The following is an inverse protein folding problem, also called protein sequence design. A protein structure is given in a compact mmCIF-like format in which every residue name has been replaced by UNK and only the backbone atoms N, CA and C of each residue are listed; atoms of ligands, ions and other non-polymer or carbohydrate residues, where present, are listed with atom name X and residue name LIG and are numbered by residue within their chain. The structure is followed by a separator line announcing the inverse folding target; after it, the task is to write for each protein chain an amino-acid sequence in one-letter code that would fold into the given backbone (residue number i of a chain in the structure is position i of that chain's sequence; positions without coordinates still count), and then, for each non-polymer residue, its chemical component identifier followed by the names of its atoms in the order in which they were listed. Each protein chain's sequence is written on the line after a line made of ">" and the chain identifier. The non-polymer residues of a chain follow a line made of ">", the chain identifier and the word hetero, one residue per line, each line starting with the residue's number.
data_IF_441790837350
#
_entry.id   IF_441790837350
#
_cell.length_a   1.000
_cell.length_b   1.000
_cell.length_c   1.000
_cell.angle_alpha   90.00
_cell.angle_beta   90.00
_cell.angle_gamma   90.00
#
_symmetry.space_group_name_H-M   'P 1'
#
loop_
_entity.id
_entity.type
_entity.pdbx_description
1 polymer ?
#
# COMPACT_ATOMS: atom_id res chain seq x y z
N UNK A 1 -16.01 15.40 19.54
CA UNK A 1 -14.69 16.23 19.74
C UNK A 1 -14.01 16.49 18.85
N UNK A 2 -13.76 17.25 18.40
CA UNK A 2 -12.82 17.33 16.68
C UNK A 2 -11.45 17.70 17.46
N UNK A 3 -10.67 16.59 17.33
CA UNK A 3 -9.28 16.50 17.24
C UNK A 3 -7.98 17.23 16.85
N UNK A 4 -7.50 18.11 17.49
CA UNK A 4 -6.77 19.06 16.87
C UNK A 4 -5.18 18.90 17.18
N UNK A 5 -4.21 18.87 15.60
CA UNK A 5 -3.12 18.56 15.35
C UNK A 5 -2.06 19.88 15.37
N UNK A 6 -1.22 20.05 16.25
CA UNK A 6 -0.01 20.81 15.30
C UNK A 6 0.86 20.15 14.26
N UNK A 7 1.13 20.31 13.06
CA UNK A 7 2.55 20.17 12.31
C UNK A 7 3.59 21.14 11.76
N UNK A 8 4.70 20.48 12.67
CA UNK A 8 5.83 21.13 12.10
C UNK A 8 6.33 20.43 10.91
N UNK A 9 6.29 21.48 10.04
CA UNK A 9 6.88 20.80 8.58
C UNK A 9 7.76 21.44 7.85
N UNK A 10 9.14 20.42 6.72
CA UNK A 10 9.89 21.24 6.24
C UNK A 10 9.40 21.99 5.06
N UNK A 11 8.04 22.05 4.59
CA UNK A 11 7.38 21.96 3.47
C UNK A 11 7.00 23.90 3.61
N UNK A 12 7.23 24.55 2.28
CA UNK A 12 6.88 26.15 2.80
C UNK A 12 5.14 26.04 2.89
N UNK A 13 4.04 26.82 3.83
CA UNK A 13 2.69 26.96 4.02
C UNK A 13 2.21 26.73 3.02
N UNK A 14 2.52 27.32 1.84
CA UNK A 14 1.94 27.31 0.68
C UNK A 14 1.67 25.68 -0.35
N UNK A 15 2.79 25.29 -0.39
CA UNK A 15 2.96 23.83 -0.71
C UNK A 15 1.99 22.66 0.13
N UNK A 16 2.01 23.06 1.47
CA UNK A 16 1.39 22.07 2.39
C UNK A 16 0.00 22.65 2.43
N UNK A 17 -0.42 23.26 2.51
CA UNK A 17 -2.27 24.11 2.30
C UNK A 17 -2.53 23.27 0.76
N UNK A 18 -1.83 23.04 -0.70
CA UNK A 18 -2.09 22.54 -1.35
C UNK A 18 -2.03 21.12 -0.95
N UNK A 19 -1.51 20.51 -0.15
CA UNK A 19 -1.25 19.00 0.01
C UNK A 19 -2.86 18.73 1.25
N UNK A 20 -3.09 19.54 2.23
CA UNK A 20 -4.27 19.82 2.80
C UNK A 20 -5.51 19.62 1.95
N UNK A 21 -5.66 20.37 1.05
CA UNK A 21 -6.93 20.33 0.16
C UNK A 21 -6.96 18.87 -0.61
N UNK A 22 -5.90 19.05 -1.41
CA UNK A 22 -5.86 17.17 -1.77
C UNK A 22 -6.12 15.94 -0.73
N UNK A 23 -5.92 16.04 0.48
CA UNK A 23 -6.35 15.14 1.28
C UNK A 23 -7.72 15.32 1.70
N UNK A 24 -8.18 16.34 1.40
CA UNK A 24 -10.00 16.83 2.06
C UNK A 24 -9.98 17.02 3.62
N UNK A 25 -8.65 17.91 3.72
CA UNK A 25 -8.57 18.00 5.44
C UNK A 25 -9.11 20.17 5.01
N UNK A 26 -8.87 20.45 3.91
CA UNK A 26 -8.93 21.78 3.86
C UNK A 26 -10.00 22.80 4.29
N UNK A 27 -11.62 22.35 4.65
CA UNK A 27 -12.91 22.21 5.77
C UNK A 27 -12.28 22.12 7.18
N UNK A 28 -11.26 21.72 7.90
CA UNK A 28 -10.35 21.55 8.82
C UNK A 28 -9.33 22.15 9.21
N UNK A 29 -8.87 23.09 8.17
CA UNK A 29 -7.66 24.47 8.67
C UNK A 29 -8.06 24.61 10.27
N UNK A 30 -8.94 25.06 10.71
CA UNK A 30 -9.21 25.28 12.18
C UNK A 30 -9.14 24.76 13.00
N UNK A 31 -8.53 23.46 12.82
CA UNK A 31 -8.40 22.11 13.69
C UNK A 31 -6.65 21.85 13.16
N UNK A 32 -5.81 22.59 12.64
CA UNK A 32 -4.45 21.95 12.08
C UNK A 32 -3.77 23.37 11.91
N UNK A 33 -2.83 23.25 13.35
CA UNK A 33 -1.81 25.03 13.42
C UNK A 33 -0.70 23.97 12.78
N UNK A 34 -0.12 24.38 11.49
CA UNK A 34 0.88 24.32 10.37
C UNK A 34 2.29 25.27 11.16
N UNK A 35 3.15 24.65 11.50
CA UNK A 35 4.49 25.33 11.38
C UNK A 35 5.35 24.68 10.73
N UNK A 36 5.92 26.12 9.42
CA UNK A 36 6.44 25.93 8.31
C UNK A 36 7.92 26.16 8.79
N UNK A 37 9.06 25.30 8.42
CA UNK A 37 10.23 25.35 9.02
C UNK A 37 10.90 26.56 8.65
N UNK A 38 10.40 27.47 7.24
CA UNK A 38 10.52 28.74 6.65
C UNK A 38 10.03 29.88 7.69
N UNK A 39 9.03 29.59 9.02
CA UNK A 39 8.75 30.72 9.63
C UNK A 39 9.73 30.49 11.43
N UNK A 40 10.44 29.87 11.16
CA UNK A 40 11.09 29.43 12.61
C UNK A 40 12.29 29.81 12.56
N UNK A 41 12.54 30.75 13.94
CA UNK A 41 14.05 31.49 13.88
C UNK A 41 14.85 30.47 14.27
N UNK A 42 16.09 31.07 14.14
CA UNK A 42 17.26 30.06 14.39
C UNK A 42 17.27 29.45 15.63
N UNK A 43 17.17 28.18 16.26
CA UNK A 43 16.56 27.47 17.72
C UNK A 43 17.20 25.80 17.39
N UNK A 44 17.86 25.80 18.51
CA UNK A 44 18.34 24.44 18.94
C UNK A 44 17.54 23.55 18.86
N UNK A 45 17.46 21.96 18.51
CA UNK A 45 16.32 21.33 18.33
C UNK A 45 15.48 21.12 19.93
N UNK A 46 16.23 21.23 21.09
CA UNK A 46 15.71 20.43 22.21
C UNK A 46 14.15 21.56 22.45
N UNK A 47 15.23 23.06 22.48
CA UNK A 47 14.66 24.41 22.59
C UNK A 47 13.15 24.46 21.41
N UNK A 48 13.42 24.40 20.31
CA UNK A 48 12.18 23.99 19.38
C UNK A 48 11.66 23.01 19.58
N UNK A 49 11.59 21.92 19.88
CA UNK A 49 10.25 20.42 20.41
C UNK A 49 9.32 21.68 21.82
N UNK A 50 10.37 22.25 22.93
CA UNK A 50 9.41 22.59 24.29
C UNK A 50 8.82 23.55 23.86
N UNK A 51 9.49 24.75 23.11
CA UNK A 51 8.56 25.73 22.63
C UNK A 51 7.45 25.17 21.41
N UNK A 52 7.46 24.49 20.73
CA UNK A 52 6.55 23.66 19.86
C UNK A 52 5.03 23.03 20.75
N UNK A 53 6.09 22.05 21.80
CA UNK A 53 5.05 21.37 22.05
C UNK A 53 4.31 22.07 23.09
N UNK A 54 4.49 23.55 23.93
CA UNK A 54 3.70 24.68 24.51
C UNK A 54 2.87 25.35 23.83
N UNK A 55 2.96 25.20 22.34
CA UNK A 55 2.44 25.90 21.23
C UNK A 55 1.22 24.82 21.15
N UNK A 56 1.31 23.66 21.29
CA UNK A 56 0.28 22.47 20.88
C UNK A 56 -0.43 22.63 22.53
N UNK A 57 -0.01 22.41 23.43
CA UNK A 57 -0.69 22.73 24.71
C UNK A 57 -1.85 23.60 24.52
N UNK A 58 -0.96 24.95 24.28
CA UNK A 58 -2.34 25.83 24.02
C UNK A 58 -3.01 26.45 22.85
N UNK A 59 -3.17 25.50 21.78
CA UNK A 59 -3.59 25.32 20.79
C UNK A 59 -4.93 24.33 21.37
N UNK A 60 -4.99 23.31 21.77
CA UNK A 60 -5.51 22.39 22.22
C UNK A 60 -5.35 21.14 21.55
N UNK A 61 -4.54 21.10 20.81
CA UNK A 61 -3.89 20.10 20.43
C UNK A 61 -3.43 18.59 21.16
N UNK A 62 -3.65 17.47 20.33
CA UNK A 62 -3.43 16.32 20.77
C UNK A 62 -2.48 15.34 20.43
N UNK A 63 -2.49 15.86 18.89
CA UNK A 63 -0.93 15.03 17.89
C UNK A 63 -0.02 16.10 17.73
N UNK A 64 1.14 16.13 18.16
CA UNK A 64 2.40 17.04 17.61
C UNK A 64 3.14 16.11 16.20
N UNK A 65 3.04 16.65 15.29
CA UNK A 65 3.14 15.80 14.03
C UNK A 65 4.62 16.63 13.36
N UNK A 66 5.76 15.51 13.37
CA UNK A 66 7.13 16.33 13.34
C UNK A 66 7.51 15.88 11.75
N UNK A 67 7.42 16.52 10.75
CA UNK A 67 7.77 16.35 9.21
C UNK A 67 8.99 16.87 8.65
N UNK A 68 10.39 16.62 8.52
CA UNK A 68 10.44 15.57 8.68
C UNK A 68 11.24 15.19 9.96
N UNK A 69 12.03 14.25 11.11
CA UNK A 69 12.40 13.83 11.83
C UNK A 69 13.82 14.32 11.71
N UNK A 70 14.41 14.07 11.07
CA UNK A 70 16.05 13.91 10.66
C UNK A 70 16.30 15.45 9.99
N UNK A 71 15.72 15.94 9.52
CA UNK A 71 15.96 17.40 9.02
C UNK A 71 15.52 18.32 10.16
N UNK A 72 14.69 18.36 10.92
CA UNK A 72 14.90 19.14 12.27
C UNK A 72 15.68 18.55 13.49
N UNK A 73 16.10 17.46 13.39
CA UNK A 73 17.03 16.92 14.89
C UNK A 73 18.20 17.43 14.19
N UNK A 74 18.82 17.97 13.19
CA UNK A 74 19.93 17.55 12.04
C UNK A 74 20.77 16.06 12.17
N UNK A 75 20.19 15.26 12.27
CA UNK A 75 20.08 13.67 11.74
C UNK A 75 20.83 13.61 10.19
N UNK A 76 21.99 13.79 9.71
CA UNK A 76 22.31 13.88 8.50
C UNK A 76 23.65 12.64 8.75
N UNK A 77 24.50 11.93 7.83
CA UNK A 77 25.10 10.96 7.62
C UNK A 77 25.24 9.89 8.75
N UNK A 78 26.43 9.61 9.41
CA UNK A 78 26.49 8.33 10.18
C UNK A 78 25.65 8.88 11.01
N UNK A 79 25.23 9.88 11.52
CA UNK A 79 24.40 10.42 12.62
C UNK A 79 23.25 9.41 12.81
N UNK A 80 22.45 9.69 11.77
CA UNK A 80 21.16 8.52 11.83
C UNK A 80 21.49 7.25 12.14
N UNK A 81 22.55 7.10 11.94
CA UNK A 81 22.61 5.14 12.59
C UNK A 81 23.24 5.03 13.51
N UNK A 82 23.70 6.27 14.44
CA UNK A 82 24.06 5.93 15.84
C UNK A 82 23.07 6.18 16.83
N UNK A 83 23.03 4.76 17.45
CA UNK A 83 22.12 4.82 18.24
C UNK A 83 22.13 6.13 19.66
N UNK A 84 23.16 6.54 19.90
CA UNK A 84 23.26 7.28 20.81
C UNK A 84 22.86 8.80 20.40
N UNK A 85 23.21 9.44 19.12
CA UNK A 85 22.68 10.04 18.32
C UNK A 85 21.29 10.24 18.08
N UNK A 86 20.60 8.95 17.68
CA UNK A 86 18.95 9.07 17.53
C UNK A 86 18.23 9.12 18.84
N UNK A 87 18.66 8.53 20.13
CA UNK A 87 18.22 8.73 21.55
C UNK A 87 18.40 10.29 21.88
N UNK A 88 19.72 10.68 21.80
CA UNK A 88 19.99 12.49 22.54
C UNK A 88 18.61 13.20 21.24
N UNK A 89 18.19 12.81 19.61
CA UNK A 89 17.13 13.55 18.62
C UNK A 89 15.50 12.99 19.38
N UNK A 90 15.41 11.97 19.90
CA UNK A 90 14.15 11.48 20.26
C UNK A 90 13.86 12.19 21.64
N UNK A 91 14.90 12.48 22.35
CA UNK A 91 14.62 12.44 24.46
C UNK A 91 13.50 13.88 24.67
N UNK A 92 13.67 15.00 23.54
CA UNK A 92 13.13 16.07 23.96
C UNK A 92 11.46 15.39 23.58
N UNK A 93 10.96 14.64 22.46
CA UNK A 93 10.12 13.98 21.58
C UNK A 93 9.45 13.38 23.27
N UNK A 94 10.08 12.33 23.60
CA UNK A 94 10.00 11.70 24.10
C UNK A 94 9.30 12.49 25.48
N UNK A 95 9.68 13.81 26.26
CA UNK A 95 9.41 14.17 27.24
C UNK A 95 8.52 15.18 26.98
N UNK A 96 8.22 15.80 26.05
CA UNK A 96 7.05 16.26 25.51
C UNK A 96 6.03 15.13 25.57
N UNK A 97 6.04 14.20 24.66
CA UNK A 97 4.67 12.70 25.04
C UNK A 97 4.57 12.45 26.59
N UNK A 98 5.35 12.47 27.49
CA UNK A 98 5.68 11.97 28.34
C UNK A 98 4.51 13.13 29.34
N UNK A 99 4.88 14.36 29.43
CA UNK A 99 4.49 15.44 30.28
C UNK A 99 3.41 16.46 30.00
N UNK A 100 2.89 16.26 28.61
CA UNK A 100 1.90 16.95 27.98
C UNK A 100 0.67 16.32 27.32
N UNK A 101 0.56 15.09 27.63
CA UNK A 101 -0.23 14.38 27.43
C UNK A 101 -0.10 14.38 25.45
N UNK A 102 0.55 14.41 24.99
CA UNK A 102 0.85 14.89 23.12
C UNK A 102 1.13 13.32 22.75
N UNK A 103 -0.01 12.91 21.98
CA UNK A 103 0.84 11.65 20.51
C UNK A 103 1.62 12.38 19.81
N UNK A 104 2.83 12.02 20.08
CA UNK A 104 4.28 12.54 19.17
C UNK A 104 3.78 11.59 17.70
N UNK A 105 3.50 12.11 16.30
CA UNK A 105 3.85 11.02 14.85
C UNK A 105 5.15 11.84 13.98
N UNK A 106 5.76 11.19 14.30
CA UNK A 106 7.47 11.73 13.68
C UNK A 106 7.44 10.52 12.10
N UNK A 107 7.53 11.87 10.73
CA UNK A 107 8.13 11.18 9.69
C UNK A 107 9.64 11.15 9.42
N UNK A 108 10.31 9.81 8.84
CA UNK A 108 11.17 9.75 8.08
C UNK A 108 11.94 9.64 6.85
N UNK A 109 12.50 9.55 6.13
CA UNK A 109 12.96 9.41 4.86
C UNK A 109 14.14 8.18 5.31
N UNK A 110 13.46 6.90 4.20
CA UNK A 110 14.27 5.72 4.46
C UNK A 110 15.00 5.85 3.17
N UNK A 111 16.66 5.52 3.59
CA UNK A 111 17.35 5.46 2.66
C UNK A 111 17.23 4.46 1.35
N UNK A 112 18.02 4.79 -0.04
CA UNK A 112 17.61 4.03 -0.89
C UNK A 112 18.45 2.86 -1.08
N UNK A 113 19.44 2.62 0.02
CA UNK A 113 20.03 1.38 -0.23
C UNK A 113 19.24 0.23 0.51
N UNK A 114 18.56 0.07 0.32
CA UNK A 114 17.30 -1.22 0.28
C UNK A 114 17.94 -2.37 -0.03
N UNK A 115 18.56 -2.98 1.32
CA UNK A 115 18.35 -4.41 1.19
C UNK A 115 17.19 -5.16 1.43
N UNK A 116 17.23 -6.69 1.46
CA UNK A 116 16.56 -7.39 1.36
C UNK A 116 15.07 -7.19 2.38
N UNK A 117 14.18 -7.44 1.57
CA UNK A 117 12.81 -6.59 2.62
C UNK A 117 12.75 -7.66 3.93
N UNK A 118 13.37 -8.51 4.52
CA UNK A 118 13.32 -9.08 5.52
C UNK A 118 14.12 -8.59 6.62
N UNK A 119 15.28 -7.43 6.75
CA UNK A 119 16.19 -7.30 7.33
C UNK A 119 15.93 -5.82 7.81
N UNK A 120 15.42 -4.85 6.51
CA UNK A 120 15.08 -3.59 6.92
C UNK A 120 13.96 -2.94 7.93
N UNK A 121 13.04 -4.29 7.86
CA UNK A 121 11.82 -4.09 9.11
C UNK A 121 12.43 -3.86 10.49
N UNK A 122 13.65 -5.05 10.54
CA UNK A 122 14.12 -4.73 12.00
C UNK A 122 15.38 -3.95 12.02
N UNK A 123 16.00 -3.50 10.69
CA UNK A 123 17.19 -2.67 10.32
C UNK A 123 17.02 -1.14 10.60
N UNK A 124 16.27 -0.60 11.56
CA UNK A 124 16.30 1.26 12.28
C UNK A 124 16.80 1.07 13.33
N UNK A 125 18.36 0.63 13.26
CA UNK A 125 18.64 -0.10 14.44
C UNK A 125 19.01 1.45 15.77
N UNK A 126 18.89 2.54 15.41
CA UNK A 126 19.16 3.66 16.13
C UNK A 126 17.69 4.06 17.11
N UNK A 127 16.99 4.32 15.80
CA UNK A 127 15.57 4.97 16.36
C UNK A 127 14.71 4.05 16.90
N UNK A 128 14.55 3.22 16.35
CA UNK A 128 13.58 2.19 16.62
C UNK A 128 13.45 1.63 17.99
N UNK A 129 14.63 1.50 19.07
CA UNK A 129 14.36 1.20 20.33
C UNK A 129 13.57 2.36 21.33
N UNK A 130 13.73 3.64 20.76
CA UNK A 130 13.00 5.25 21.76
C UNK A 130 11.72 5.18 21.00
N UNK A 131 11.10 4.70 20.21
CA UNK A 131 9.73 4.58 19.83
C UNK A 131 8.40 3.35 20.61
N UNK A 132 7.31 3.70 20.29
CA UNK A 132 6.20 2.62 20.99
C UNK A 132 5.79 2.10 19.55
N UNK A 133 5.60 2.66 18.17
CA UNK A 133 5.28 1.87 17.50
C UNK A 133 6.00 2.89 16.13
N UNK A 134 6.80 1.97 15.22
CA UNK A 134 7.35 1.92 13.98
C UNK A 134 6.30 1.13 12.53
N UNK A 135 5.41 2.08 11.73
CA UNK A 135 5.54 2.07 10.78
C UNK A 135 6.23 2.02 9.28
N UNK A 136 6.52 1.37 8.50
CA UNK A 136 6.55 1.72 7.12
C UNK A 136 6.32 1.24 6.06
N UNK A 137 6.11 2.16 5.28
CA UNK A 137 5.30 2.38 4.24
C UNK A 137 5.91 1.74 2.80
N UNK A 138 5.67 1.07 2.15
CA UNK A 138 6.22 0.26 1.29
C UNK A 138 5.21 0.16 0.06
N UNK A 139 6.35 0.05 -1.45
CA UNK A 139 5.79 -0.31 -2.56
C UNK A 139 5.62 -2.24 -3.09
N UNK A 140 4.21 -2.01 -3.50
CA UNK A 140 4.34 -3.34 -3.37
C UNK A 140 4.83 -3.60 -5.15
N UNK A 141 5.30 -4.79 -5.01
CA UNK A 141 5.87 -5.01 -6.73
C UNK A 141 4.54 -5.81 -7.43
N UNK A 142 4.01 -6.10 -8.85
CA UNK A 142 3.30 -6.44 -9.21
C UNK A 142 1.20 -5.77 -8.89
N UNK A 143 1.21 -4.80 -7.72
CA UNK A 143 0.43 -3.91 -7.77
C UNK A 143 0.06 -2.60 -8.35
N UNK A 144 -0.81 -2.07 -8.27
CA UNK A 144 -1.15 -0.79 -8.79
C UNK A 144 0.33 0.22 -7.57
N UNK A 145 0.54 1.38 -8.90
CA UNK A 145 0.83 2.51 -8.16
C UNK A 145 0.29 3.07 -6.44
N UNK A 146 -1.29 2.88 -6.54
CA UNK A 146 -1.90 3.67 -6.04
C UNK A 146 -1.76 2.74 -4.25
N UNK A 147 -1.34 1.60 -4.88
CA UNK A 147 -1.61 0.16 -3.55
C UNK A 147 -0.12 0.57 -2.70
N UNK A 148 0.09 0.36 -1.04
CA UNK A 148 0.69 0.40 -0.49
C UNK A 148 0.82 -0.67 0.75
N UNK A 149 1.52 -1.57 1.07
CA UNK A 149 1.67 -2.14 2.05
C UNK A 149 2.30 -1.33 3.12
N UNK A 150 1.56 -1.31 4.26
CA UNK A 150 1.77 -0.45 5.82
C UNK A 150 2.35 -1.92 6.77
N UNK A 151 3.74 -2.05 6.73
CA UNK A 151 4.06 -3.11 8.15
C UNK A 151 4.14 -1.83 9.25
N UNK A 152 3.71 -2.67 10.41
CA UNK A 152 4.47 -2.28 11.63
C UNK A 152 4.54 -2.92 12.72
N UNK A 153 5.59 -2.48 13.35
CA UNK A 153 6.47 -3.42 14.53
C UNK A 153 5.79 -2.02 15.69
N UNK A 154 4.90 -3.12 16.46
CA UNK A 154 4.47 -2.02 17.84
C UNK A 154 4.64 -3.18 18.97
N UNK A 155 5.05 -1.40 20.16
CA UNK A 155 4.36 -2.63 21.42
C UNK A 155 2.82 -3.01 21.93
N UNK A 156 1.76 -2.52 20.93
CA UNK A 156 0.74 -2.94 21.36
C UNK A 156 0.00 -4.08 20.65
N UNK A 157 -0.68 -5.03 20.91
CA UNK A 157 -1.03 -5.96 20.09
C UNK A 157 -2.73 -5.64 19.38
N UNK A 158 -2.92 -4.32 19.76
CA UNK A 158 -4.04 -4.36 19.30
C UNK A 158 -3.32 -3.35 17.83
N UNK A 159 -2.33 -3.54 17.58
CA UNK A 159 -1.21 -2.67 15.89
C UNK A 159 -1.41 -3.78 14.93
N UNK A 160 -1.94 -3.70 13.91
CA UNK A 160 -1.82 -4.91 12.81
C UNK A 160 -0.56 -5.07 12.28
N UNK A 161 -0.07 -6.32 12.32
CA UNK A 161 1.53 -6.01 11.65
C UNK A 161 1.54 -5.68 10.71
N UNK A 162 0.39 -6.05 9.20
CA UNK A 162 0.48 -5.31 8.25
C UNK A 162 -1.04 -5.33 7.28
N UNK A 163 -0.70 -4.57 6.92
CA UNK A 163 -1.95 -3.92 6.20
C UNK A 163 -1.94 -3.34 4.61
N UNK A 164 -2.48 -4.35 3.71
CA UNK A 164 -2.62 -3.27 2.13
C UNK A 164 -3.49 -2.05 2.03
N UNK A 165 -2.96 -1.03 2.15
CA UNK A 165 -3.58 0.25 1.24
C UNK A 165 -4.12 0.59 0.22
N UNK A 166 -4.75 1.53 -0.03
CA UNK A 166 -5.01 1.65 -1.32
C UNK A 166 -5.15 3.78 -1.47
N UNK A 167 -4.45 4.24 -2.07
CA UNK A 167 -4.77 5.72 -2.43
C UNK A 167 -6.06 5.52 -3.17
N UNK A 168 -7.41 5.98 -2.68
CA UNK A 168 -8.06 6.57 -4.06
C UNK A 168 -8.58 7.95 -3.56
N UNK A 169 -9.56 8.30 -4.63
CA UNK A 169 -10.27 9.91 -4.31
C UNK A 169 -10.91 10.17 -3.20
N UNK A 170 -11.45 9.20 -2.61
CA UNK A 170 -11.99 8.80 -1.21
C UNK A 170 -11.18 9.32 -0.22
N UNK A 171 -9.32 9.18 -0.36
CA UNK A 171 -8.41 8.96 0.99
C UNK A 171 -8.16 7.23 0.48
N UNK A 172 -7.28 7.20 1.56
CA UNK A 172 -6.80 5.52 2.00
C UNK A 172 -7.62 4.69 2.09
N UNK A 173 -7.83 3.39 1.74
CA UNK A 173 -8.71 2.21 2.25
C UNK A 173 -7.82 0.92 2.40
N UNK A 174 -8.56 0.33 3.19
CA UNK A 174 -7.85 -1.68 2.95
C UNK A 174 -8.37 -1.88 2.29
N UNK A 175 -7.35 -2.81 1.59
CA UNK A 175 -7.07 -3.66 0.97
C UNK A 175 -7.25 -5.27 1.44
N UNK A 176 -8.05 -6.05 0.79
CA UNK A 176 -8.29 -7.12 1.16
C UNK A 176 -7.04 -7.70 1.39
N UNK A 177 -6.64 -8.91 1.86
CA UNK A 177 -5.15 -9.14 1.99
C UNK A 177 -5.18 -10.58 0.82
N UNK A 178 -6.50 -11.21 0.45
CA UNK A 178 -6.70 -12.30 -0.17
C UNK A 178 -7.10 -11.91 -1.74
N UNK A 179 -7.65 -10.24 -2.21
CA UNK A 179 -7.75 -10.28 -3.35
C UNK A 179 -6.13 -8.97 -3.37
N UNK A 180 -5.47 -8.94 -2.70
CA UNK A 180 -3.83 -8.34 -3.06
C UNK A 180 -3.46 -9.48 -3.43
N UNK A 181 -3.32 -10.45 -2.97
CA UNK A 181 -2.52 -12.08 -3.01
C UNK A 181 -2.82 -12.15 -4.54
N UNK A 182 -4.23 -12.16 -4.99
CA UNK A 182 -4.97 -12.42 -6.30
C UNK A 182 -3.98 -11.65 -7.77
N UNK A 183 -4.41 -10.34 -6.98
CA UNK A 183 -3.72 -9.52 -7.69
C UNK A 183 -2.71 -9.61 -8.24
N UNK A 184 -1.49 -9.91 -7.36
CA UNK A 184 0.25 -9.98 -7.54
C UNK A 184 0.24 -11.16 -8.29
N UNK A 185 -0.58 -12.33 -7.94
CA UNK A 185 -0.70 -13.97 -8.91
C UNK A 185 -0.80 -13.68 -10.49
N UNK A 186 -1.87 -12.41 -10.52
CA UNK A 186 -2.08 -12.28 -11.45
C UNK A 186 -1.25 -11.47 -12.62
N UNK A 187 -0.50 -10.31 -11.77
CA UNK A 187 0.73 -9.45 -12.17
C UNK A 187 1.85 -10.42 -12.78
N UNK A 188 1.98 -11.43 -11.44
CA UNK A 188 3.52 -12.11 -11.46
C UNK A 188 3.27 -12.87 -13.05
N UNK A 189 1.92 -13.70 -13.27
CA UNK A 189 1.88 -14.18 -14.61
C UNK A 189 1.92 -13.74 -15.81
N UNK A 190 1.43 -12.45 -15.60
CA UNK A 190 1.22 -11.46 -17.08
C UNK A 190 3.07 -10.56 -17.39
N UNK A 191 3.44 -10.57 -16.03
CA UNK A 191 5.32 -10.58 -16.00
C UNK A 191 5.95 -11.74 -16.95
N UNK A 192 5.51 -12.82 -16.29
CA UNK A 192 6.43 -14.43 -16.98
C UNK A 192 5.53 -14.35 -18.85
N UNK A 193 4.81 -14.06 -18.63
CA UNK A 193 3.95 -14.25 -20.14
C UNK A 193 4.40 -12.76 -21.18
N UNK A 194 4.82 -12.22 -20.73
CA UNK A 194 5.56 -11.11 -21.28
C UNK A 194 6.87 -11.28 -21.42
N UNK A 195 7.52 -11.74 -20.29
CA UNK A 195 9.39 -12.07 -20.89
C UNK A 195 9.36 -13.55 -21.67
N UNK A 196 8.49 -14.51 -21.92
CA UNK A 196 8.77 -15.58 -22.75
C UNK A 196 8.04 -15.23 -23.95
N UNK A 197 7.34 -14.28 -23.89
CA UNK A 197 6.60 -13.50 -25.34
C UNK A 197 7.67 -12.62 -26.00
N UNK A 198 8.08 -11.93 -25.05
CA UNK A 198 9.69 -10.89 -25.63
C UNK A 198 10.96 -12.26 -26.22
N UNK A 199 10.84 -13.13 -25.31
CA UNK A 199 12.19 -14.26 -25.83
C UNK A 199 11.69 -15.35 -27.36
N UNK A 200 10.47 -15.04 -27.49
CA UNK A 200 10.54 -15.73 -28.65
C UNK A 200 10.65 -14.92 -30.18
N UNK A 201 11.44 -15.42 -31.30
CA UNK A 201 11.32 -15.34 -32.41
C UNK A 201 10.42 -14.89 -33.18
N UNK A 202 10.27 -14.36 -33.93
CA UNK A 202 9.29 -14.72 -35.42
C UNK A 202 9.13 -15.48 -36.09
N UNK A 203 10.59 -16.46 -36.10
CA UNK A 203 10.64 -16.83 -37.31
C UNK A 203 11.24 -18.67 -37.12
N UNK A 204 10.65 -19.54 -37.70
CA UNK A 204 11.36 -20.78 -37.19
C UNK A 204 12.81 -21.09 -37.13
N UNK A 205 13.50 -20.16 -37.07
CA UNK A 205 14.86 -20.99 -37.59
C UNK A 205 15.49 -20.39 -35.90
N UNK A 206 14.76 -18.92 -35.83
CA UNK A 206 15.20 -18.57 -34.48
C UNK A 206 14.37 -19.51 -33.15
N UNK A 207 13.36 -20.13 -33.47
CA UNK A 207 12.78 -21.21 -32.31
C UNK A 207 13.53 -21.76 -31.51
N UNK A 208 12.79 -21.40 -29.77
CA UNK A 208 13.42 -21.91 -28.95
C UNK A 208 13.12 -23.18 -27.85
N UNK A 209 13.84 -24.02 -27.37
CA UNK A 209 13.33 -25.09 -26.58
C UNK A 209 13.16 -24.37 -25.33
N UNK A 210 11.97 -25.18 -24.75
CA UNK A 210 11.74 -24.51 -23.24
C UNK A 210 12.62 -24.50 -22.12
N UNK A 211 13.86 -25.27 -22.52
CA UNK A 211 15.04 -24.96 -22.06
C UNK A 211 15.84 -23.58 -22.21
N UNK A 212 15.85 -23.41 -23.63
CA UNK A 212 16.86 -22.23 -24.11
C UNK A 212 15.74 -20.81 -23.77
N UNK A 213 14.84 -20.92 -23.56
CA UNK A 213 13.71 -19.92 -22.72
C UNK A 213 13.43 -19.29 -21.24
N UNK A 214 13.79 -20.85 -20.70
CA UNK A 214 14.11 -20.48 -19.41
C UNK A 214 15.35 -20.10 -19.16
N UNK A 215 16.46 -20.18 -19.72
CA UNK A 215 17.70 -19.41 -19.77
C UNK A 215 17.71 -18.36 -19.65
N UNK A 216 16.88 -17.80 -21.30
CA UNK A 216 16.60 -16.78 -21.42
C UNK A 216 16.09 -15.82 -20.60
N UNK A 217 14.73 -15.93 -20.28
CA UNK A 217 14.10 -15.75 -19.51
C UNK A 217 14.15 -15.38 -17.72
N UNK A 218 14.86 -16.33 -17.47
CA UNK A 218 15.63 -16.46 -16.17
C UNK A 218 14.16 -17.35 -15.62
N UNK A 219 13.24 -17.50 -15.93
CA UNK A 219 11.62 -18.34 -15.14
C UNK A 219 11.86 -20.07 -15.38
N UNK A 220 11.98 -20.47 -14.20
CA UNK A 220 11.83 -22.06 -14.03
C UNK A 220 10.72 -22.75 -15.35
N UNK A 221 11.62 -24.08 -15.74
CA UNK A 221 11.14 -24.72 -16.88
C UNK A 221 9.30 -24.89 -16.68
N UNK A 222 8.76 -25.09 -15.99
CA UNK A 222 7.56 -26.19 -15.70
C UNK A 222 6.58 -24.36 -15.72
N UNK A 223 6.98 -23.33 -15.71
CA UNK A 223 6.51 -22.05 -15.54
C UNK A 223 6.64 -21.58 -16.97
N UNK A 224 8.00 -21.72 -17.62
CA UNK A 224 7.43 -21.68 -19.03
C UNK A 224 6.76 -22.47 -19.98
N UNK A 225 7.05 -24.15 -19.43
CA UNK A 225 6.44 -25.03 -20.03
C UNK A 225 4.57 -24.60 -20.36
N UNK A 226 4.47 -24.32 -18.93
CA UNK A 226 2.75 -23.54 -18.96
C UNK A 226 2.45 -22.35 -19.98
N UNK A 227 3.54 -21.38 -19.64
CA UNK A 227 3.54 -20.04 -20.20
C UNK A 227 3.59 -20.55 -22.07
N UNK A 228 4.17 -21.07 -22.32
CA UNK A 228 4.76 -21.16 -23.32
C UNK A 228 3.62 -22.24 -24.14
N UNK A 229 2.68 -23.55 -23.50
CA UNK A 229 1.39 -24.31 -24.16
C UNK A 229 0.20 -23.08 -24.03
N UNK A 230 0.19 -22.44 -23.35
CA UNK A 230 -0.77 -21.16 -23.52
C UNK A 230 -1.12 -20.25 -24.56
N UNK A 231 0.37 -20.11 -24.62
CA UNK A 231 0.88 -18.82 -26.12
C UNK A 231 0.02 -19.99 -27.51
N UNK A 232 0.86 -21.06 -27.57
CA UNK A 232 0.58 -21.93 -28.41
C UNK A 232 -1.22 -22.37 -28.80
N UNK A 233 -2.36 -22.61 -27.64
CA UNK A 233 -3.53 -22.76 -27.59
C UNK A 233 -4.29 -21.44 -27.53
N UNK A 234 -3.80 -19.99 -27.86
CA UNK A 234 -4.21 -18.46 -28.17
C UNK A 234 -3.71 -18.52 -29.43
N UNK A 235 -2.95 -19.23 -30.26
CA UNK A 235 -2.16 -19.22 -31.72
C UNK A 235 -1.12 -17.86 -31.72
N UNK A 236 -0.65 -17.38 -30.70
CA UNK A 236 0.58 -16.65 -30.42
C UNK A 236 2.04 -16.93 -30.33
N UNK A 237 1.99 -18.31 -30.43
CA UNK A 237 3.08 -18.85 -30.54
C UNK A 237 2.51 -20.09 -31.53
N UNK A 238 3.53 -21.03 -32.24
CA UNK A 238 3.61 -22.18 -32.79
C UNK A 238 4.77 -23.09 -32.48
N UNK A 239 4.45 -24.19 -31.91
CA UNK A 239 5.21 -25.34 -31.80
C UNK A 239 5.52 -26.38 -33.14
N UNK A 240 6.73 -27.12 -33.12
CA UNK A 240 6.98 -28.14 -33.83
C UNK A 240 8.20 -28.65 -33.39
N UNK A 241 7.92 -30.12 -33.37
CA UNK A 241 8.97 -30.83 -32.94
C UNK A 241 10.18 -31.31 -34.60
N UNK A 242 10.99 -31.08 -34.69
CA UNK A 242 11.94 -31.77 -36.00
C UNK A 242 11.64 -33.18 -36.10
N UNK A 243 12.26 -33.09 -37.51
CA UNK A 243 11.89 -35.01 -38.40
C UNK A 243 12.43 -35.70 -37.69
N UNK A 244 13.08 -35.42 -36.18
CA UNK A 244 13.96 -36.69 -35.65
C UNK A 244 12.68 -37.04 -34.33
N UNK A 245 12.71 -38.47 -34.09
CA UNK A 245 12.00 -38.76 -32.87
C UNK A 245 12.44 -38.56 -31.91
N UNK A 246 11.90 -38.16 -30.81
CA UNK A 246 12.21 -37.59 -29.11
C UNK A 246 13.17 -36.53 -29.26
N UNK A 247 13.01 -35.61 -30.11
CA UNK A 247 13.77 -34.31 -30.13
C UNK A 247 12.48 -33.02 -29.49
N UNK A 248 13.43 -32.08 -28.88
CA UNK A 248 12.28 -31.13 -27.55
C UNK A 248 11.44 -30.40 -28.46
N UNK A 249 10.12 -29.80 -27.99
CA UNK A 249 9.43 -29.43 -28.80
C UNK A 249 10.49 -27.57 -29.12
N UNK A 250 10.36 -27.04 -30.32
CA UNK A 250 10.75 -25.68 -30.60
C UNK A 250 9.74 -24.54 -30.64
N UNK A 251 9.70 -23.57 -30.15
CA UNK A 251 8.73 -22.56 -30.12
C UNK A 251 9.56 -21.49 -30.69
N UNK A 252 8.54 -20.50 -31.45
CA UNK A 252 8.21 -19.27 -32.13
C UNK A 252 6.85 -18.54 -31.90
N UNK A 253 7.65 -17.48 -32.36
CA UNK A 253 5.97 -16.02 -32.35
C UNK A 253 5.31 -16.59 -33.71
N UNK A 254 4.23 -16.29 -33.35
CA UNK A 254 3.44 -16.59 -34.93
C UNK A 254 3.34 -15.43 -35.59
N UNK A 255 4.06 -15.11 -36.90
CA UNK A 255 3.92 -13.64 -37.53
C UNK A 255 2.89 -13.97 -38.02
N UNK A 256 1.47 -12.79 -38.07
CA UNK A 256 0.36 -12.24 -38.76
C UNK A 256 0.68 -12.30 -40.16
N UNK A 257 2.44 -11.89 -40.75
CA UNK A 257 2.97 -12.05 -41.91
C UNK A 257 3.03 -13.26 -42.91
N UNK A 258 3.58 -14.32 -42.22
CA UNK A 258 3.68 -15.26 -42.04
C UNK A 258 3.21 -16.23 -42.66
N UNK A 259 2.38 -16.38 -43.64
CA UNK A 259 1.74 -17.54 -44.44
C UNK A 259 2.27 -18.51 -44.39
N UNK A 260 2.98 -19.24 -43.38
CA UNK A 260 3.20 -20.73 -43.61
C UNK A 260 2.15 -21.71 -44.06
N UNK A 261 2.52 -22.08 -45.38
CA UNK A 261 1.89 -23.28 -45.63
C UNK A 261 1.77 -24.25 -44.66
N UNK A 262 0.43 -24.75 -45.06
CA UNK A 262 0.03 -25.96 -44.07
C UNK A 262 -0.01 -27.17 -44.98
N UNK A 263 0.72 -27.62 -45.70
CA UNK A 263 0.65 -29.20 -46.19
C UNK A 263 0.47 -30.22 -44.87
N UNK A 264 -0.77 -30.12 -44.98
CA UNK A 264 -1.26 -31.12 -44.02
C UNK A 264 -1.30 -32.49 -44.96
N UNK A 265 -0.04 -33.63 -44.43
CA UNK A 265 -0.28 -34.57 -45.14
C UNK A 265 -1.08 -35.56 -44.38
N UNK A 266 -2.02 -35.78 -44.99
CA UNK A 266 -3.43 -36.91 -44.58
C UNK A 266 -2.25 -38.27 -44.45
N UNK A 267 -2.46 -38.82 -43.50
CA UNK A 267 -2.41 -40.57 -43.70
C UNK A 267 -3.17 -41.08 -44.29
N UNK A 268 -2.80 -41.28 -45.84
CA UNK A 268 -3.47 -42.69 -46.64
C UNK A 268 -3.17 -43.57 -46.27
N UNK A 269 -4.24 -44.87 -45.63
CA UNK A 269 -3.77 -45.79 -45.13
C UNK A 269 -3.15 -47.16 -46.03
N UNK A 270 -2.54 -47.51 -45.94
CA UNK A 270 -1.98 -48.71 -46.94
C UNK A 270 -2.16 -49.78 -46.42
N UNK A 271 -3.45 -50.82 -47.51
CA UNK A 271 -3.19 -51.48 -47.40
C UNK A 271 -2.27 -52.57 -46.87
N UNK A 272 -2.46 -53.03 -46.54
CA UNK A 272 -1.72 -54.81 -46.10
C UNK A 272 -2.69 -56.16 -45.72
N UNK A 273 -3.38 -56.60 -46.17
CA UNK A 273 -4.27 -58.19 -46.13
C UNK A 273 -2.66 -59.00 -45.52
N UNK A 274 -3.25 -59.55 -44.31
CA UNK A 274 -2.60 -61.35 -44.46
C UNK A 274 -4.04 -61.31 -43.45
N UNK A 275 -4.44 -62.44 -43.80
CA UNK A 275 -5.95 -63.42 -42.99
C UNK A 275 -4.95 -64.13 -42.00
N UNK A 276 -5.43 -64.29 -40.80
CA UNK A 276 -6.29 -65.21 -40.40
C UNK A 276 -7.36 -65.23 -38.89
N UNK A 277 -8.35 -65.47 -38.85
CA UNK A 277 -9.44 -66.86 -38.07
C UNK A 277 -9.29 -66.26 -36.81
N UNK A 278 -10.20 -65.87 -36.43
CA UNK A 278 -11.46 -66.11 -35.21
C UNK A 278 -12.43 -65.57 -35.14
N UNK A 279 -13.57 -66.19 -35.62
CA UNK A 279 -14.86 -65.18 -34.93
C UNK A 279 -15.19 -65.41 -33.81
N UNK A 280 -16.21 -64.07 -33.37
CA UNK A 280 -17.82 -64.71 -32.54
C UNK A 280 -18.20 -63.40 -33.00
N UNK A 281 -19.57 -63.74 -33.40
CA UNK A 281 -20.89 -63.10 -32.90
C UNK A 281 -21.08 -61.71 -31.88
N UNK A 282 -21.62 -61.00 -32.09
CA UNK A 282 -23.05 -60.26 -32.53
C UNK A 282 -23.74 -59.16 -32.29
N UNK A 283 -24.37 -58.54 -33.21
CA UNK A 283 -25.56 -57.52 -33.06
C UNK A 283 -25.42 -56.40 -32.39
N UNK A 284 -25.59 -55.51 -33.00
CA UNK A 284 -27.17 -54.30 -32.98
C UNK A 284 -27.83 -53.90 -32.18
N UNK A 285 -28.38 -52.87 -31.99
CA UNK A 285 -28.85 -51.51 -32.45
C UNK A 285 -29.22 -50.31 -31.62
N UNK A 286 -29.79 -49.01 -33.28
CA UNK A 286 -30.70 -48.35 -32.65
C UNK A 286 -30.39 -47.38 -31.64
N UNK A 287 -30.14 -45.72 -32.20
CA UNK A 287 -30.84 -44.36 -31.45
C UNK A 287 -30.64 -43.43 -31.31
N UNK A 288 -30.35 -42.43 -31.91
CA UNK A 288 -30.85 -41.63 -32.99
C UNK A 288 -32.20 -40.59 -32.22
N UNK A 289 -31.47 -39.09 -32.27
CA UNK A 289 -32.18 -38.52 -31.75
C UNK A 289 -31.80 -37.17 -31.33
N UNK A 290 -31.94 -36.03 -32.33
CA UNK A 290 -31.22 -34.94 -32.41
C UNK A 290 -32.32 -33.52 -32.32
N UNK A 291 -32.25 -32.76 -32.08
CA UNK A 291 -32.74 -31.76 -30.46
C UNK A 291 -33.55 -30.62 -30.76
N UNK A 292 -34.49 -30.20 -29.50
CA UNK A 292 -35.03 -28.57 -29.54
C UNK A 292 -34.56 -28.18 -28.42
N UNK A 293 -34.22 -26.64 -28.66
CA UNK A 293 -34.35 -25.65 -27.60
C UNK A 293 -35.53 -24.88 -27.49
N UNK A 294 -36.01 -24.21 -26.37
CA UNK A 294 -35.51 -22.74 -26.24
C UNK A 294 -35.78 -21.75 -25.83
N UNK A 295 -34.92 -20.53 -26.74
CA UNK A 295 -34.94 -19.07 -25.70
C UNK A 295 -35.29 -19.00 -24.49
N UNK A 296 -34.51 -18.09 -23.57
CA UNK A 296 -34.38 -16.61 -23.34
C UNK A 296 -35.86 -16.46 -21.63
N UNK A 297 -35.21 -16.58 -20.43
CA UNK A 297 -35.76 -14.85 -20.05
C UNK A 297 -34.78 -14.42 -18.90
N UNK A 298 -34.16 -12.70 -19.61
CA UNK A 298 -33.87 -11.90 -18.47
C UNK A 298 -35.27 -10.97 -17.74
N UNK A 299 -34.39 -10.76 -16.44
CA UNK A 299 -35.43 -10.23 -15.65
C UNK A 299 -34.77 -9.57 -15.26
N UNK A 300 -34.43 -8.14 -15.00
CA UNK A 300 -34.24 -7.00 -13.94
C UNK A 300 -35.63 -6.40 -13.03
N UNK A 301 -35.15 -6.20 -11.90
CA UNK A 301 -36.39 -5.59 -11.11
C UNK A 301 -35.10 -4.10 -10.43
N UNK A 302 -35.99 -3.56 -10.46
CA UNK A 302 -35.70 -2.15 -10.21
C UNK A 302 -36.98 -1.36 -9.21
N UNK A 303 -36.13 -1.06 -7.56
CA UNK A 303 -36.57 -0.15 -6.60
C UNK A 303 -37.58 0.23 -6.07
N UNK A 304 -37.79 0.47 -4.87
CA UNK A 304 -38.23 1.90 -4.49
C UNK A 304 -37.90 2.85 -3.33
N UNK A 305 -37.74 3.86 -3.56
CA UNK A 305 -37.58 5.15 -2.49
C UNK A 305 -38.41 5.27 -1.33
N UNK A 306 -37.88 5.76 -0.25
CA UNK A 306 -38.77 6.54 1.19
C UNK A 306 -38.79 6.06 2.25
N UNK A 307 -38.69 6.95 3.20
CA UNK A 307 -38.68 7.96 3.35
C UNK A 307 -38.21 8.52 5.43
N UNK A 308 -37.68 9.59 5.59
CA UNK A 308 -37.96 10.26 7.13
C UNK A 308 -38.52 9.28 8.34
N UNK A 309 -38.15 9.24 9.10
CA UNK A 309 -38.90 9.19 10.68
C UNK A 309 -37.77 9.49 12.09
N UNK A 310 -37.31 10.38 12.66
CA UNK A 310 -37.83 10.95 14.31
C UNK A 310 -37.26 9.37 15.41
N UNK A 311 -36.64 9.93 16.14
CA UNK A 311 -36.37 10.09 17.31
C UNK A 311 -36.56 8.87 18.33
N UNK A 312 -35.71 8.36 19.06
CA UNK A 312 -35.71 8.07 20.06
C UNK A 312 -34.60 7.71 21.30
N UNK A 313 -34.68 8.52 22.05
CA UNK A 313 -33.78 9.17 23.78
C UNK A 313 -33.42 6.77 24.31
N UNK A 314 -32.59 6.80 24.82
CA UNK A 314 -32.11 5.86 25.66
C UNK A 314 -31.19 6.48 26.51
N UNK A 315 -32.02 6.89 28.13
CA UNK A 315 -31.55 7.45 29.42
C UNK A 315 -30.33 6.08 29.62
N UNK A 316 -29.72 6.74 29.80
CA UNK A 316 -28.67 5.40 30.81
C UNK A 316 -27.99 6.44 32.29
N UNK A 317 -28.18 5.89 33.02
CA UNK A 317 -28.37 6.75 34.56
C UNK A 317 -26.36 6.48 35.09
N UNK A 318 -26.46 7.95 35.94
CA UNK A 318 -25.17 7.84 36.86
C UNK A 318 -25.85 7.20 37.83
N UNK A 319 -25.13 7.02 38.78
CA UNK A 319 -25.24 6.64 40.49
C UNK A 319 -23.73 7.53 40.53
N UNK A 320 -23.53 7.84 41.89
CA UNK A 320 -23.46 9.18 42.45
C UNK A 320 -21.89 9.91 43.06
N UNK A 321 -21.94 11.09 43.53
CA UNK A 321 -21.18 11.45 43.95
C UNK A 321 -21.40 11.69 45.83
N UNK A 322 -20.36 11.51 46.80
CA UNK A 322 -20.50 11.64 48.23
C UNK A 322 -19.59 12.89 48.02
N UNK A 323 -20.17 13.75 48.54
CA UNK A 323 -19.66 14.79 49.89
C UNK A 323 -19.20 14.34 50.83
N UNK A 324 -18.44 15.56 52.01
CA UNK A 324 -18.44 15.34 53.14
C UNK A 324 -16.76 15.13 53.64
N UNK A 325 -16.37 16.46 53.97
CA UNK A 325 -15.52 17.29 55.02
C UNK A 325 -14.88 16.72 56.06
N UNK A 326 -14.14 17.71 56.51
CA UNK A 326 -13.50 18.93 56.62
C UNK A 326 -12.11 18.87 57.29
N UNK A 327 -11.12 20.09 56.45
CA UNK A 327 -10.40 21.14 57.76
C UNK A 327 -9.34 21.01 58.75
N UNK A 328 -8.71 22.33 58.66
CA UNK A 328 -7.61 22.53 59.49
C UNK A 328 -6.02 22.27 58.21
N UNK A 329 -5.57 23.68 57.98
CA UNK A 329 -4.80 24.71 58.74
C UNK A 329 -3.69 25.14 58.38
N UNK A 330 -2.81 25.84 58.18
CA UNK A 330 -1.63 26.81 58.23
C UNK A 330 -0.76 27.23 57.00
N UNK A 331 -1.05 28.28 56.68
CA UNK A 331 -0.52 29.33 57.03
C UNK A 331 0.83 29.64 55.93
N UNK A 332 0.65 30.94 55.41
CA UNK A 332 1.74 31.74 54.98
C UNK A 332 2.90 31.23 54.04
N UNK A 333 3.67 32.05 53.10
CA UNK A 333 4.43 32.66 53.09
C UNK A 333 4.21 33.50 51.45
N UNK A 334 4.12 35.16 51.81
CA UNK A 334 4.22 35.66 50.54
C UNK A 334 5.74 36.16 50.28
N UNK A 335 6.03 35.66 48.49
CA UNK A 335 7.31 36.19 48.19
C UNK A 335 6.50 37.37 47.20
N UNK A 336 6.85 38.68 46.87
CA UNK A 336 7.27 39.67 45.78
C UNK A 336 7.86 39.09 44.68
N UNK A 337 7.45 38.91 43.40
CA UNK A 337 8.03 38.84 41.67
C UNK A 337 7.56 39.44 40.78
N UNK A 338 7.18 40.50 40.50
CA UNK A 338 6.52 40.81 39.55
C UNK A 338 7.51 40.99 38.77
N UNK A 339 7.81 40.22 36.97
CA UNK A 339 8.29 40.42 35.82
C UNK A 339 7.46 40.25 34.65
N UNK A 340 7.49 41.36 33.92
CA UNK A 340 6.35 41.83 32.84
C UNK A 340 5.99 40.70 31.66
N UNK A 341 4.81 40.76 31.03
CA UNK A 341 4.54 39.48 30.26
C UNK A 341 4.72 39.97 28.62
N UNK A 342 5.77 38.90 28.32
CA UNK A 342 6.38 38.93 26.66
C UNK A 342 5.24 39.16 25.95
N UNK A 343 5.39 39.78 25.03
CA UNK A 343 4.60 40.25 23.77
C UNK A 343 3.91 39.07 22.66
N UNK A 344 2.66 39.90 22.38
CA UNK A 344 1.73 39.03 21.50
C UNK A 344 1.87 38.95 20.00
N UNK A 345 2.14 37.14 19.69
CA UNK A 345 2.36 36.64 18.47
C UNK A 345 0.88 37.30 17.68
N UNK A 346 0.92 37.94 16.53
CA UNK A 346 0.14 38.35 15.84
C UNK A 346 -0.96 37.44 15.32
N UNK A 347 -2.59 37.72 15.67
CA UNK A 347 -3.28 37.32 15.25
C UNK A 347 -4.15 37.85 14.10
N UNK A 348 -3.34 37.64 12.38
CA UNK A 348 -3.88 38.10 11.68
C UNK A 348 -5.60 36.97 11.34
N UNK A 349 -6.31 37.59 11.34
CA UNK A 349 -7.78 36.87 10.90
C UNK A 349 -8.36 37.10 9.19
N UNK A 350 -8.30 36.26 8.82
CA UNK A 350 -9.02 36.25 7.49
C UNK A 350 -10.36 37.04 7.14
N UNK A 351 -10.34 37.88 6.98
CA UNK A 351 -11.72 38.39 6.49
C UNK A 351 -11.15 39.23 5.12
N UNK A 352 -11.57 38.05 4.34
CA UNK A 352 -11.22 38.49 2.54
C UNK A 352 -13.06 39.23 2.26
N UNK A 353 -12.81 40.23 2.22
CA UNK A 353 -13.87 41.11 1.60
C UNK A 353 -13.96 41.78 0.14
N UNK A 354 -14.84 41.37 -0.54
CA UNK A 354 -14.62 41.89 -2.08
C UNK A 354 -14.55 43.32 -2.28
N UNK A 355 -14.25 43.51 -3.34
CA UNK A 355 -13.99 45.15 -4.55
C UNK A 355 -12.73 45.65 -4.32
N UNK A 356 -12.33 46.00 -5.18
CA UNK A 356 -12.78 46.19 -7.11
C UNK A 356 -12.15 45.68 -8.04
#
# INVERSE_FOLDING_TARGET
>A
MKRRVLVLTEQARTSFVAQLRKAGLADREENILVVSRFDLPPMRWPALVEAIAADAVRFGAHVLMVDTFSAFAGLSGDMENNAGDAQQALEPLQRAAATQHLAVLLTRHERKSGGDVGDSARGSTATGGGVDIILALRRVKGLRPTVRKLEALSRFDETPGELLIEWTEAGYVVVDPEQGKREQAAARSAEHRQQVLDALRPDRAGALTVQELADATGLCRTKVQTVAKALVDEGVARRYQADEPKRPFRYHRTDPTCHDDVSERATTARDSTTADANGHAATRDVGGGTPQSPHHHVSRVAVPVGEDSTTARHHVRRPPVRNGHDVEHSEICECDGCLPPADTLTRERLHGGRHA
#
